data_IF_433036178399
#
_entry.id   IF_433036178399
#
_cell.length_a   1.000
_cell.length_b   1.000
_cell.length_c   1.000
_cell.angle_alpha   90.00
_cell.angle_beta   90.00
_cell.angle_gamma   90.00
#
_symmetry.space_group_name_H-M   'P 1'
#
loop_
_entity.id
_entity.type
_entity.pdbx_description
1 polymer ?
#
# COMPACT_ATOMS: atom_id res chain seq x y z
N UNK A 1 -22.44 -8.77 10.49
CA UNK A 1 -22.96 -7.38 9.91
C UNK A 1 -21.81 -6.59 9.96
N UNK A 2 -20.64 -5.66 9.11
CA UNK A 2 -20.15 -4.57 10.16
C UNK A 2 -20.76 -3.17 10.04
N UNK A 3 -20.54 -2.51 11.34
CA UNK A 3 -21.29 -1.68 11.80
C UNK A 3 -20.84 -0.02 10.53
N UNK A 4 -21.33 -0.18 9.98
CA UNK A 4 -21.41 1.54 8.79
C UNK A 4 -20.70 2.64 9.32
N UNK A 5 -20.92 2.64 10.34
CA UNK A 5 -20.31 3.88 11.21
C UNK A 5 -18.80 3.44 11.61
N UNK A 6 -18.39 2.82 11.14
CA UNK A 6 -17.02 1.98 11.43
C UNK A 6 -16.32 2.31 9.90
N UNK A 7 -16.69 1.86 9.18
CA UNK A 7 -16.38 2.24 7.45
C UNK A 7 -15.91 3.47 7.30
N UNK A 8 -16.72 4.61 7.38
CA UNK A 8 -16.68 5.76 7.54
C UNK A 8 -15.63 6.30 8.22
N UNK A 9 -15.01 5.86 9.75
CA UNK A 9 -14.50 6.21 10.35
C UNK A 9 -12.77 5.99 9.96
N UNK A 10 -12.99 4.52 9.45
CA UNK A 10 -12.06 3.82 8.87
C UNK A 10 -11.46 4.44 6.97
N UNK A 11 -12.12 4.89 6.94
CA UNK A 11 -12.12 5.30 5.22
C UNK A 11 -11.60 6.83 5.68
N UNK A 12 -11.87 7.65 6.40
CA UNK A 12 -12.09 8.80 7.16
C UNK A 12 -10.01 8.73 7.24
N UNK A 13 -9.27 7.91 8.12
CA UNK A 13 -7.87 7.76 8.69
C UNK A 13 -7.13 7.13 7.13
N UNK A 14 -7.69 6.33 6.65
CA UNK A 14 -7.02 5.84 5.49
C UNK A 14 -6.94 7.30 4.58
N UNK A 15 -7.86 8.12 4.57
CA UNK A 15 -7.89 9.54 3.85
C UNK A 15 -6.43 10.30 4.12
N UNK A 16 -6.49 10.62 5.63
CA UNK A 16 -5.36 11.21 5.92
C UNK A 16 -3.98 10.42 5.40
N UNK A 17 -3.96 9.31 6.06
CA UNK A 17 -2.75 8.57 5.37
C UNK A 17 -2.06 8.87 4.04
N UNK A 18 -3.19 8.50 3.31
CA UNK A 18 -2.77 8.90 1.63
C UNK A 18 -2.50 10.52 1.81
N UNK A 19 -3.12 11.26 2.43
CA UNK A 19 -2.41 12.49 2.11
C UNK A 19 -0.86 12.83 2.10
N UNK A 20 -0.89 12.30 3.98
CA UNK A 20 0.47 12.35 4.12
C UNK A 20 1.31 12.15 3.23
N UNK A 21 1.14 10.35 2.83
CA UNK A 21 2.05 9.98 1.53
C UNK A 21 2.24 10.46 0.65
N UNK A 22 1.19 10.72 -0.01
CA UNK A 22 0.76 11.99 -1.22
C UNK A 22 1.89 13.36 -1.15
N UNK A 23 1.99 13.67 -0.15
CA UNK A 23 2.51 15.30 0.39
C UNK A 23 3.86 14.70 0.71
N UNK A 24 4.80 13.83 1.20
CA UNK A 24 5.89 13.16 1.27
C UNK A 24 6.28 12.93 -0.08
N UNK A 25 5.64 12.64 -1.16
CA UNK A 25 5.97 12.09 -2.26
C UNK A 25 6.62 13.40 -3.12
N UNK A 26 5.10 14.46 -3.24
CA UNK A 26 5.83 15.82 -3.43
C UNK A 26 6.89 16.44 -3.69
N UNK A 27 6.96 16.20 -1.93
CA UNK A 27 8.13 16.98 -1.12
C UNK A 27 9.62 16.18 -1.33
N UNK A 28 9.99 15.17 -2.00
CA UNK A 28 10.66 14.45 -1.99
C UNK A 28 11.35 15.07 -3.96
N UNK A 29 10.05 14.27 -4.45
CA UNK A 29 10.50 14.98 -5.87
C UNK A 29 10.91 16.56 -6.16
N UNK A 30 10.04 17.18 -5.87
CA UNK A 30 10.67 18.75 -5.18
C UNK A 30 12.26 18.66 -5.05
N UNK A 31 12.36 18.36 -3.89
CA UNK A 31 13.56 18.20 -3.51
C UNK A 31 14.99 17.56 -4.74
N UNK A 32 14.49 16.84 -5.13
CA UNK A 32 14.91 16.06 -5.94
C UNK A 32 15.12 16.60 -7.34
N UNK A 33 14.06 17.58 -7.93
CA UNK A 33 13.87 18.50 -8.58
C UNK A 33 14.59 20.28 -8.79
N UNK A 34 15.41 20.48 -7.27
CA UNK A 34 16.43 21.27 -6.61
C UNK A 34 15.54 22.36 -6.70
N UNK A 35 14.34 22.43 -6.49
CA UNK A 35 12.70 23.37 -6.36
C UNK A 35 12.79 24.15 -4.86
N UNK A 36 12.80 25.08 -4.63
CA UNK A 36 12.20 25.48 -3.16
C UNK A 36 10.50 25.31 -3.51
N UNK A 37 10.13 25.68 -2.04
CA UNK A 37 8.66 25.33 -2.21
C UNK A 37 8.04 27.36 -2.60
N UNK A 38 8.82 27.94 -2.87
CA UNK A 38 8.38 29.49 -3.47
C UNK A 38 8.40 29.39 -4.88
N UNK A 39 9.26 28.36 -5.69
CA UNK A 39 9.01 28.35 -6.86
C UNK A 39 7.98 27.84 -7.32
N UNK A 40 7.29 26.07 -6.79
CA UNK A 40 6.20 25.80 -6.90
C UNK A 40 4.92 26.23 -6.28
N UNK A 41 5.38 27.45 -5.48
CA UNK A 41 3.91 28.47 -5.03
C UNK A 41 3.77 29.25 -6.66
N UNK A 42 4.88 29.88 -6.91
CA UNK A 42 4.56 30.87 -7.83
C UNK A 42 4.15 29.83 -9.03
N UNK A 43 4.10 28.94 -9.57
CA UNK A 43 3.88 28.34 -11.07
C UNK A 43 2.55 27.84 -10.36
N UNK A 44 1.88 27.75 -9.31
CA UNK A 44 0.66 27.04 -9.08
C UNK A 44 -0.13 28.19 -8.55
N UNK A 45 0.34 29.42 -8.44
CA UNK A 45 -0.48 30.92 -8.24
C UNK A 45 -0.92 30.87 -6.94
N UNK A 46 -0.51 30.12 -5.74
CA UNK A 46 -0.82 30.12 -4.84
C UNK A 46 0.53 30.18 -3.61
N UNK A 47 0.26 30.22 -2.40
CA UNK A 47 1.16 30.64 -0.99
C UNK A 47 2.73 29.65 -0.68
N UNK A 48 3.51 30.11 -0.67
CA UNK A 48 4.36 29.18 0.40
C UNK A 48 4.10 28.00 1.53
N UNK A 49 3.35 28.47 2.27
CA UNK A 49 2.33 28.29 3.44
C UNK A 49 1.18 26.99 3.15
N UNK A 50 0.76 27.32 1.54
CA UNK A 50 -0.23 26.21 0.82
C UNK A 50 0.41 25.23 0.37
N UNK A 51 1.45 25.54 -0.10
CA UNK A 51 2.77 24.21 -1.04
C UNK A 51 3.19 23.85 0.68
N UNK A 52 3.73 24.50 2.09
CA UNK A 52 4.16 23.50 2.79
C UNK A 52 3.01 22.70 3.28
N UNK A 53 1.89 22.78 3.60
CA UNK A 53 0.99 22.04 4.00
C UNK A 53 0.22 20.95 3.23
N UNK A 54 0.22 21.12 2.32
CA UNK A 54 0.26 20.09 1.14
C UNK A 54 0.93 18.87 0.86
N UNK A 55 2.27 19.45 1.16
CA UNK A 55 3.65 18.61 1.23
C UNK A 55 3.13 17.85 2.58
N UNK A 56 2.90 18.21 3.83
CA UNK A 56 2.70 17.65 5.17
C UNK A 56 1.19 16.66 5.14
N UNK A 57 0.96 16.55 3.93
CA UNK A 57 -0.70 16.20 3.90
C UNK A 57 -1.64 16.94 5.03
N UNK A 58 -1.67 17.82 5.42
CA UNK A 58 -2.45 18.73 6.20
C UNK A 58 -3.41 19.81 5.75
N UNK A 59 -3.89 19.00 3.99
CA UNK A 59 -4.71 19.74 3.54
C UNK A 59 -6.13 18.79 3.48
N UNK A 60 -6.67 18.73 4.33
CA UNK A 60 -7.70 17.50 4.32
C UNK A 60 -8.88 17.21 2.88
N UNK A 61 -8.94 18.45 2.07
CA UNK A 61 -9.78 18.25 0.87
C UNK A 61 -9.02 18.52 -0.05
N UNK A 62 -7.83 18.72 -0.20
CA UNK A 62 -7.04 18.61 -1.23
C UNK A 62 -7.34 17.27 -2.30
N UNK A 63 -8.34 17.88 -3.44
CA UNK A 63 -8.54 17.51 -4.58
C UNK A 63 -7.95 16.72 -5.41
N UNK A 64 -8.22 15.67 -6.15
CA UNK A 64 -7.41 15.20 -7.19
C UNK A 64 -6.65 16.19 -8.10
N UNK A 65 -7.58 17.38 -8.88
CA UNK A 65 -7.09 18.17 -9.91
C UNK A 65 -5.54 19.06 -8.86
N UNK A 66 -5.96 19.14 -7.90
CA UNK A 66 -5.19 20.28 -7.00
C UNK A 66 -3.66 19.45 -6.97
N UNK A 67 -3.67 18.10 -6.07
CA UNK A 67 -2.88 17.06 -6.41
C UNK A 67 -1.71 17.16 -7.30
N UNK A 68 -2.66 17.00 -8.55
CA UNK A 68 -1.72 16.79 -10.41
C UNK A 68 -1.78 18.15 -10.75
N UNK A 69 -1.71 19.27 -10.22
CA UNK A 69 -1.79 20.24 -10.48
C UNK A 69 0.12 20.71 -10.22
N UNK A 70 0.11 20.41 -8.37
CA UNK A 70 1.45 20.13 -7.76
C UNK A 70 2.37 18.90 -8.35
N UNK A 71 1.65 17.41 -8.51
CA UNK A 71 2.56 16.43 -9.36
C UNK A 71 3.10 17.07 -10.28
N UNK A 72 2.43 17.66 -11.11
CA UNK A 72 3.31 17.90 -12.81
C UNK A 72 4.36 18.76 -12.47
N UNK A 73 4.24 20.14 -11.41
CA UNK A 73 4.93 20.99 -11.13
C UNK A 73 6.50 20.23 -11.27
N UNK A 74 6.19 19.38 -10.29
CA UNK A 74 7.68 18.31 -9.15
C UNK A 74 8.18 17.63 -10.00
N UNK A 75 7.07 17.31 -11.80
CA UNK A 75 7.94 16.14 -12.33
C UNK A 75 7.36 14.59 -12.01
N UNK A 76 5.93 14.65 -11.56
CA UNK A 76 5.23 13.49 -11.24
C UNK A 76 3.93 13.80 -11.94
N UNK A 77 3.52 12.52 -12.09
CA UNK A 77 1.72 12.47 -12.88
C UNK A 77 1.21 11.29 -11.70
N UNK A 78 0.15 11.90 -10.94
CA UNK A 78 -0.21 10.67 -10.08
C UNK A 78 -1.60 9.51 -10.58
N UNK A 79 -1.36 8.62 -10.21
CA UNK A 79 -2.18 7.38 -10.33
C UNK A 79 -2.76 6.89 -9.09
N UNK A 80 -4.06 6.92 -9.37
CA UNK A 80 -4.90 6.10 -8.81
C UNK A 80 -5.24 4.72 -8.70
N UNK A 81 -5.02 3.82 -7.04
CA UNK A 81 -5.28 2.42 -7.59
C UNK A 81 -6.67 2.39 -6.27
N UNK A 82 -7.53 1.90 -6.72
CA UNK A 82 -8.26 1.38 -5.72
C UNK A 82 -8.62 0.04 -5.07
N UNK A 83 -8.61 0.24 -3.85
CA UNK A 83 -8.60 -1.00 -2.60
C UNK A 83 -9.78 -1.46 -2.43
N UNK A 84 -10.01 -2.49 -1.87
CA UNK A 84 -11.51 -2.83 -1.51
C UNK A 84 -10.84 -2.75 -0.04
N UNK A 85 -11.80 -2.02 0.71
CA UNK A 85 -12.21 -1.70 2.25
C UNK A 85 -12.24 -2.81 3.03
N UNK A 86 -12.86 -3.62 3.01
CA UNK A 86 -13.08 -5.26 3.35
C UNK A 86 -12.02 -6.08 2.95
N UNK A 87 -10.86 -6.44 3.97
CA UNK A 87 -10.22 -7.42 3.70
C UNK A 87 -10.65 -8.49 3.26
N UNK A 88 -10.28 -8.84 1.94
CA UNK A 88 -11.01 -9.81 0.89
C UNK A 88 -10.67 -11.01 1.45
N UNK A 89 -11.42 -11.81 2.03
CA UNK A 89 -11.27 -13.23 2.42
C UNK A 89 -10.49 -14.00 1.11
N UNK A 90 -9.41 -14.24 1.33
CA UNK A 90 -8.92 -14.82 0.53
C UNK A 90 -10.08 -16.42 -0.22
N UNK A 91 -10.13 -15.88 -1.31
CA UNK A 91 -11.42 -16.64 -2.36
C UNK A 91 -11.01 -18.07 -2.05
N UNK A 92 -12.61 -18.32 -2.43
CA UNK A 92 -12.55 -20.27 -2.86
C UNK A 92 -11.07 -20.93 -3.28
N UNK A 93 -9.82 -19.94 -4.37
CA UNK A 93 -9.19 -20.56 -5.36
C UNK A 93 -7.98 -20.29 -4.60
N UNK A 94 -7.73 -19.06 -4.11
CA UNK A 94 -6.61 -18.61 -3.37
C UNK A 94 -6.21 -19.79 -1.65
N UNK A 95 -7.59 -20.15 -1.17
CA UNK A 95 -8.02 -20.90 -0.10
C UNK A 95 -7.40 -21.89 -0.76
N UNK A 96 -7.94 -22.69 -1.92
CA UNK A 96 -7.21 -23.85 -2.54
C UNK A 96 -5.50 -24.08 -2.86
N UNK A 97 -5.37 -22.80 -3.05
CA UNK A 97 -4.05 -22.92 -3.37
C UNK A 97 -3.34 -22.66 -2.57
N UNK A 98 -3.51 -22.12 -1.46
CA UNK A 98 -2.87 -21.70 0.31
C UNK A 98 -2.89 -23.40 0.60
N UNK A 99 -3.92 -24.23 0.78
CA UNK A 99 -4.17 -25.47 1.05
C UNK A 99 -2.79 -26.38 0.83
N UNK A 100 -2.77 -26.43 -0.81
CA UNK A 100 -1.82 -27.16 -1.59
C UNK A 100 -0.27 -26.58 -1.06
N UNK A 101 -0.23 -25.28 -0.61
CA UNK A 101 0.86 -24.90 0.03
C UNK A 101 1.54 -25.39 1.55
N UNK A 102 0.45 -25.15 2.22
CA UNK A 102 0.71 -25.03 3.67
C UNK A 102 0.87 -26.98 3.99
N UNK A 103 0.36 -27.88 2.83
CA UNK A 103 0.92 -29.20 3.09
C UNK A 103 2.17 -29.54 2.58
N UNK A 104 3.25 -28.44 1.96
CA UNK A 104 4.27 -28.91 1.50
C UNK A 104 5.52 -28.10 2.70
N UNK A 105 4.80 -27.20 3.83
CA UNK A 105 5.41 -26.61 4.58
C UNK A 105 5.49 -27.64 5.93
N UNK A 106 6.31 -27.46 6.38
CA UNK A 106 6.36 -28.39 8.01
C UNK A 106 5.40 -27.89 8.95
N UNK A 107 4.33 -28.66 9.88
CA UNK A 107 3.49 -27.94 10.75
C UNK A 107 4.21 -27.18 11.94
N UNK A 108 5.16 -26.41 11.84
CA UNK A 108 6.14 -26.16 13.18
C UNK A 108 5.58 -24.97 12.81
N UNK A 109 5.55 -24.19 11.77
CA UNK A 109 5.35 -22.72 11.43
C UNK A 109 3.58 -22.23 11.59
N UNK A 110 3.62 -21.55 12.00
CA UNK A 110 2.21 -20.53 12.81
C UNK A 110 2.36 -19.63 12.05
N UNK A 111 0.75 -20.03 11.40
CA UNK A 111 0.27 -19.76 9.98
C UNK A 111 -1.33 -18.20 10.45
N UNK A 112 -0.49 -17.00 10.38
CA UNK A 112 -1.83 -16.08 10.34
C UNK A 112 -2.21 -15.98 8.85
N UNK A 113 -3.52 -16.27 8.58
CA UNK A 113 -4.14 -15.73 7.09
C UNK A 113 -4.77 -13.93 7.15
N UNK A 114 -4.50 -13.50 6.63
CA UNK A 114 -4.84 -11.72 6.18
C UNK A 114 -3.84 -11.22 7.27
N UNK A 115 -2.87 -11.38 7.25
CA UNK A 115 -2.00 -10.93 8.41
C UNK A 115 -2.03 -9.19 8.32
N UNK A 116 -2.08 -8.51 9.33
CA UNK A 116 -2.53 -6.59 8.81
C UNK A 116 -1.34 -6.72 8.53
N UNK A 117 -1.29 -4.99 8.26
CA UNK A 117 -0.05 -4.62 8.79
C UNK A 117 0.84 -3.99 9.53
N UNK A 118 1.64 -3.93 10.67
CA UNK A 118 1.95 -3.57 11.68
C UNK A 118 1.73 -1.66 11.82
N UNK A 119 0.96 -1.50 10.45
CA UNK A 119 1.34 0.11 11.07
C UNK A 119 -0.16 0.76 11.11
N UNK A 120 -0.53 1.57 12.36
CA UNK A 120 -1.43 1.98 12.32
C UNK A 120 -2.75 2.84 11.30
N UNK A 121 -3.68 2.12 11.04
CA UNK A 121 -4.41 2.37 10.23
C UNK A 121 -4.34 1.96 8.96
N UNK A 122 -3.29 1.35 8.54
CA UNK A 122 -3.05 0.46 6.77
C UNK A 122 -3.71 -0.60 7.10
N UNK A 123 -5.06 -0.46 5.61
CA UNK A 123 -5.73 -1.44 5.68
C UNK A 123 -5.33 -2.68 4.72
N UNK A 124 -4.40 -2.29 4.18
CA UNK A 124 -2.81 -3.95 3.84
C UNK A 124 -3.16 -5.06 4.74
N UNK A 125 -2.93 -5.58 3.66
CA UNK A 125 -3.05 -7.36 4.74
C UNK A 125 -2.00 -8.36 4.03
N UNK A 126 -0.89 -8.93 4.45
CA UNK A 126 -0.41 -9.94 3.51
C UNK A 126 -1.24 -11.33 3.36
N UNK A 127 -1.37 -12.37 2.57
CA UNK A 127 -2.68 -13.04 2.69
C UNK A 127 -2.04 -14.07 3.39
N UNK A 128 -0.75 -14.45 3.93
CA UNK A 128 -0.47 -15.24 5.06
C UNK A 128 0.86 -14.40 5.50
N UNK A 129 1.18 -15.28 6.79
CA UNK A 129 1.82 -14.52 7.25
C UNK A 129 2.46 -16.31 8.17
N UNK A 130 3.69 -16.47 7.55
CA UNK A 130 4.50 -17.78 8.60
C UNK A 130 5.47 -17.41 9.65
N UNK A 131 5.59 -17.85 10.97
CA UNK A 131 6.16 -17.33 11.87
C UNK A 131 6.89 -18.65 12.64
N UNK A 132 8.32 -18.62 12.68
CA UNK A 132 8.68 -19.22 13.97
C UNK A 132 9.87 -18.68 14.58
N UNK A 133 10.24 -19.34 15.35
CA UNK A 133 11.52 -18.49 16.40
C UNK A 133 12.26 -18.45 15.21
N UNK A 134 12.58 -17.01 15.11
CA UNK A 134 13.71 -16.24 14.35
C UNK A 134 13.62 -15.90 13.33
N UNK A 135 12.29 -16.45 12.62
CA UNK A 135 12.13 -16.39 10.88
C UNK A 135 10.81 -15.87 10.95
N UNK A 136 10.58 -15.04 9.98
CA UNK A 136 9.31 -14.49 9.62
C UNK A 136 8.96 -14.30 8.03
N UNK A 137 8.12 -15.55 7.64
CA UNK A 137 7.78 -15.55 5.85
C UNK A 137 6.86 -14.81 5.82
N UNK A 138 6.93 -13.55 4.81
CA UNK A 138 5.72 -13.29 4.12
C UNK A 138 5.11 -14.19 3.35
N UNK A 139 3.86 -14.15 2.73
CA UNK A 139 3.30 -14.94 1.77
C UNK A 139 1.90 -14.43 0.83
N UNK A 140 2.22 -14.06 0.01
CA UNK A 140 1.22 -13.97 -1.29
C UNK A 140 0.92 -14.42 -2.29
N UNK A 141 -0.58 -14.84 -2.72
CA UNK A 141 -1.18 -16.19 -3.68
C UNK A 141 -1.81 -15.49 -4.33
N UNK A 142 -1.07 -15.61 -5.26
CA UNK A 142 -1.29 -15.16 -7.50
C UNK A 142 -1.94 -16.37 -7.40
N UNK A 143 -3.15 -16.13 -7.80
CA UNK A 143 -4.24 -16.87 -8.60
C UNK A 143 -3.94 -16.72 -10.19
N UNK A 144 -3.66 -15.39 -10.76
CA UNK A 144 -2.66 -14.76 -11.87
C UNK A 144 -2.05 -14.36 -11.83
N UNK A 145 -1.01 -14.59 -12.53
CA UNK A 145 0.27 -13.51 -12.69
C UNK A 145 -0.22 -12.52 -13.95
N UNK A 146 -0.62 -11.63 -14.25
CA UNK A 146 -0.42 -10.26 -15.19
C UNK A 146 0.57 -9.96 -15.18
N UNK A 147 0.59 -8.91 -14.33
CA UNK A 147 2.21 -8.29 -14.32
C UNK A 147 3.26 -8.34 -12.95
N UNK A 148 3.63 -9.47 -13.30
CA UNK A 148 4.76 -9.84 -12.56
C UNK A 148 5.38 -8.90 -11.49
N UNK A 149 6.30 -7.91 -12.78
CA UNK A 149 6.92 -6.62 -12.08
C UNK A 149 6.03 -6.01 -10.69
N UNK A 150 5.08 -5.31 -11.80
CA UNK A 150 3.91 -4.35 -10.43
C UNK A 150 3.57 -5.40 -8.91
N UNK A 151 3.35 -6.65 -9.16
CA UNK A 151 2.77 -7.80 -8.23
C UNK A 151 3.61 -7.83 -7.53
N UNK A 152 5.22 -8.20 -7.36
CA UNK A 152 6.84 -8.18 -7.05
C UNK A 152 6.75 -7.03 -6.11
N UNK A 153 7.35 -5.90 -6.74
CA UNK A 153 7.41 -4.46 -6.21
C UNK A 153 5.78 -4.24 -4.90
N UNK A 154 4.87 -4.27 -5.02
CA UNK A 154 3.65 -4.26 -3.75
C UNK A 154 4.18 -4.87 -2.90
N UNK A 155 4.44 -6.90 -3.24
CA UNK A 155 4.61 -7.48 -1.79
C UNK A 155 5.64 -7.26 -1.73
N UNK A 156 7.17 -6.70 -2.55
CA UNK A 156 7.97 -6.17 -1.08
C UNK A 156 7.83 -5.43 -0.06
N UNK A 157 7.12 -4.25 -0.71
CA UNK A 157 6.84 -3.25 0.44
C UNK A 157 5.85 -3.70 1.52
N UNK A 158 4.91 -4.52 1.41
CA UNK A 158 4.21 -5.28 2.39
C UNK A 158 5.24 -6.01 3.10
N UNK A 159 6.30 -7.01 2.53
CA UNK A 159 7.26 -7.70 3.12
C UNK A 159 8.53 -6.27 3.78
N UNK A 160 8.82 -5.77 3.74
CA UNK A 160 9.67 -4.55 3.97
C UNK A 160 8.50 -3.89 5.23
N UNK A 161 7.41 -3.52 5.22
CA UNK A 161 6.90 -2.72 5.91
C UNK A 161 6.46 -3.79 7.59
N UNK A 162 5.91 -4.92 6.84
CA UNK A 162 5.92 -6.20 8.07
C UNK A 162 7.12 -6.41 8.80
N UNK A 163 8.39 -6.39 8.09
CA UNK A 163 9.84 -6.55 8.98
C UNK A 163 10.02 -8.27 8.59
N UNK A 164 9.13 -9.08 7.47
CA UNK A 164 9.53 -10.28 7.39
C UNK A 164 10.60 -10.43 6.70
N UNK A 165 11.70 -11.69 6.94
CA UNK A 165 12.50 -12.00 6.64
C UNK A 165 12.64 -12.86 5.17
N UNK A 166 11.64 -12.92 5.25
CA UNK A 166 11.60 -13.40 3.45
C UNK A 166 10.07 -13.47 2.63
N UNK A 167 9.61 -13.19 1.41
CA UNK A 167 8.27 -13.07 0.95
C UNK A 167 8.38 -14.37 -0.25
N UNK A 168 7.53 -15.16 0.20
CA UNK A 168 7.14 -16.29 -0.38
C UNK A 168 6.33 -15.83 -1.55
N UNK A 169 6.16 -15.86 -3.38
CA UNK A 169 4.63 -15.27 -4.01
C UNK A 169 4.45 -17.19 -4.30
N UNK A 170 2.97 -17.58 -4.09
CA UNK A 170 2.19 -18.97 -4.18
C UNK A 170 1.88 -18.45 -5.23
N UNK A 171 2.19 -18.91 -6.27
CA UNK A 171 1.72 -18.68 -7.88
C UNK A 171 0.91 -19.74 -8.17
N UNK A 172 -0.17 -19.86 -8.67
CA UNK A 172 -0.72 -20.78 -9.62
C UNK A 172 0.13 -21.74 -10.87
N UNK A 173 0.32 -22.54 -10.77
CA UNK A 173 0.53 -22.96 -11.81
C UNK A 173 -0.59 -23.30 -13.32
N UNK A 174 -0.30 -22.80 -14.42
CA UNK A 174 -1.14 -22.88 -15.74
C UNK A 174 -0.43 -24.27 -16.05
N UNK A 175 -1.39 -25.50 -16.02
CA UNK A 175 -1.41 -26.80 -16.98
C UNK A 175 -1.23 -26.51 -18.37
N UNK A 176 0.24 -26.31 -18.73
CA UNK A 176 0.98 -26.26 -20.16
C UNK A 176 1.70 -27.41 -20.06
#
# INVERSE_FOLDING_TARGET
MGNRQSVVREAARFAEWVLREVGRELRVARLIAGMTQGQVAGVLGTSISHVSRVEHGLIKGAGLVALSRHAAVVGLKPWIKLYPIVGRPLDRAQLALFAKFRDRIAGTWRVTLEAPMPIPGDLRAADALLAMPGCQCMVEIITRLADFQAQVRMAHRKQRDIGASRLILVVAGNDT
#
